data_IF_455751331339
#
_entry.id   IF_455751331339
#
_cell.length_a   1.000
_cell.length_b   1.000
_cell.length_c   1.000
_cell.angle_alpha   90.00
_cell.angle_beta   90.00
_cell.angle_gamma   90.00
#
_symmetry.space_group_name_H-M   'P 1'
#
loop_
_entity.id
_entity.type
_entity.pdbx_description
1 polymer ?
#
# COMPACT_ATOMS: atom_id res chain seq x y z
N UNK A 1 -4.29 -20.87 -3.35
CA UNK A 1 -3.05 -20.63 -4.07
C UNK A 1 -1.62 -20.60 -3.27
N UNK A 2 -0.38 -21.47 -3.71
CA UNK A 2 0.62 -21.40 -3.03
C UNK A 2 1.73 -19.81 -2.50
N UNK A 3 2.28 -19.51 -1.63
CA UNK A 3 2.98 -18.68 -1.55
C UNK A 3 4.18 -17.80 -3.00
N UNK A 4 4.90 -19.08 -3.30
CA UNK A 4 5.36 -18.97 -4.77
C UNK A 4 4.63 -17.82 -5.45
N UNK A 5 3.38 -18.75 -6.04
CA UNK A 5 2.57 -17.91 -7.22
C UNK A 5 2.20 -16.32 -6.69
N UNK A 6 1.54 -16.28 -5.29
CA UNK A 6 1.18 -15.10 -4.44
C UNK A 6 2.18 -14.10 -4.74
N UNK A 7 3.81 -14.26 -4.81
CA UNK A 7 4.97 -13.83 -4.39
C UNK A 7 4.50 -13.29 -5.94
N UNK A 8 4.86 -13.80 -6.88
CA UNK A 8 5.24 -13.94 -8.66
C UNK A 8 3.58 -12.96 -9.26
N UNK A 9 2.09 -13.32 -8.38
CA UNK A 9 1.31 -12.06 -9.07
C UNK A 9 1.41 -10.84 -8.39
N UNK A 10 1.64 -10.59 -7.10
CA UNK A 10 1.77 -9.32 -6.14
C UNK A 10 3.02 -8.56 -6.50
N UNK A 11 4.05 -9.70 -7.59
CA UNK A 11 5.40 -9.00 -7.22
C UNK A 11 5.97 -8.24 -6.03
N UNK A 12 6.01 -9.62 -5.05
CA UNK A 12 6.55 -8.92 -3.81
C UNK A 12 7.48 -10.37 -3.42
N UNK A 13 8.63 -10.35 -2.28
CA UNK A 13 9.44 -11.40 -2.12
C UNK A 13 8.25 -12.55 -1.44
N UNK A 14 8.22 -13.90 -1.17
CA UNK A 14 7.89 -14.61 -0.02
C UNK A 14 8.07 -14.46 1.25
N UNK A 15 9.34 -13.58 1.63
CA UNK A 15 9.66 -13.04 3.08
C UNK A 15 9.24 -11.78 2.76
N UNK A 16 9.18 -11.13 2.27
CA UNK A 16 7.99 -9.68 2.05
C UNK A 16 6.15 -9.86 2.67
N UNK A 17 6.38 -10.79 1.86
CA UNK A 17 4.41 -11.41 2.29
C UNK A 17 4.51 -12.02 3.72
N UNK A 18 5.79 -12.88 4.14
CA UNK A 18 5.77 -13.34 5.62
C UNK A 18 5.77 -12.29 6.37
N UNK A 19 6.34 -11.28 6.50
CA UNK A 19 6.75 -10.06 7.16
C UNK A 19 6.03 -9.49 6.98
N UNK A 20 4.50 -9.34 6.12
CA UNK A 20 3.40 -9.14 6.51
C UNK A 20 2.53 -9.72 7.06
N UNK A 21 2.04 -10.34 6.81
CA UNK A 21 1.11 -11.54 7.86
C UNK A 21 1.70 -11.37 9.15
N UNK A 22 3.09 -11.20 9.45
CA UNK A 22 3.78 -11.91 10.50
C UNK A 22 3.53 -10.41 11.71
N UNK A 23 3.54 -9.32 11.12
CA UNK A 23 3.38 -7.83 11.81
C UNK A 23 1.98 -7.55 11.72
N UNK A 24 1.07 -8.12 11.27
CA UNK A 24 -0.39 -7.52 11.08
C UNK A 24 -0.91 -6.80 10.11
N UNK A 25 -0.17 -6.82 9.12
CA UNK A 25 -0.42 -5.74 7.83
C UNK A 25 -1.23 -6.25 6.57
N UNK A 26 -1.41 -7.75 6.72
CA UNK A 26 -2.40 -8.38 6.06
C UNK A 26 -3.34 -9.71 7.05
N UNK A 27 -4.39 -9.96 6.98
CA UNK A 27 -4.87 -11.19 8.21
C UNK A 27 -3.96 -12.23 7.84
N UNK A 28 -4.78 -12.92 8.78
CA UNK A 28 -4.10 -14.64 9.19
C UNK A 28 -3.68 -15.26 7.45
N UNK A 29 -3.33 -15.86 6.72
CA UNK A 29 -3.15 -16.29 5.61
C UNK A 29 -3.69 -18.22 5.99
N UNK A 30 -5.12 -18.48 5.34
CA UNK A 30 -5.21 -20.05 5.66
C UNK A 30 -4.16 -20.16 5.38
N UNK A 31 -3.99 -21.80 5.76
CA UNK A 31 -3.15 -22.95 5.68
C UNK A 31 -4.21 -24.67 5.10
N UNK A 32 -3.32 -25.30 4.31
CA UNK A 32 -3.84 -26.06 3.86
C UNK A 32 -3.65 -27.47 4.84
N UNK A 33 -4.06 -28.68 4.90
CA UNK A 33 -3.91 -29.55 6.25
C UNK A 33 -2.00 -29.78 6.44
N UNK A 34 -1.79 -29.52 5.10
CA UNK A 34 -0.33 -29.85 5.21
C UNK A 34 0.67 -28.86 5.98
N UNK A 35 -0.07 -27.79 6.58
CA UNK A 35 0.23 -26.33 7.28
C UNK A 35 0.91 -25.32 6.05
N UNK A 36 0.85 -25.67 5.09
CA UNK A 36 1.18 -24.64 3.65
C UNK A 36 0.50 -23.45 3.47
N UNK A 37 0.30 -22.31 3.73
CA UNK A 37 -0.44 -20.83 3.60
C UNK A 37 -0.72 -21.24 1.72
N UNK A 38 -2.01 -20.85 1.87
CA UNK A 38 -3.42 -21.40 0.87
C UNK A 38 -3.86 -20.03 0.49
N UNK A 39 -3.15 -19.12 0.03
CA UNK A 39 -3.69 -17.34 -0.52
C UNK A 39 -5.00 -17.61 -1.85
N UNK A 40 -5.87 -17.35 -0.82
CA UNK A 40 -7.41 -16.97 -1.71
C UNK A 40 -7.20 -15.05 -2.17
N UNK A 41 -8.14 -15.48 -3.08
CA UNK A 41 -8.50 -14.00 -3.95
C UNK A 41 -8.38 -12.43 -3.30
N UNK A 42 -9.23 -13.16 -2.06
CA UNK A 42 -9.06 -11.81 -1.07
C UNK A 42 -7.97 -11.16 -0.32
N UNK A 43 -7.21 -12.52 0.02
CA UNK A 43 -5.44 -12.14 0.41
C UNK A 43 -4.61 -11.02 -0.81
N UNK A 44 -4.88 -11.65 -1.91
CA UNK A 44 -4.04 -11.18 -3.13
C UNK A 44 -4.68 -9.47 -2.82
N UNK A 45 -5.52 -9.48 -3.03
CA UNK A 45 -6.45 -8.10 -3.47
C UNK A 45 -5.94 -7.20 -1.98
N UNK A 46 -5.69 -7.92 -0.65
CA UNK A 46 -5.36 -7.26 0.53
C UNK A 46 -3.78 -6.88 -0.01
N UNK A 47 -3.04 -8.06 -0.43
CA UNK A 47 -1.46 -7.57 -0.80
C UNK A 47 -1.17 -6.76 -1.57
N UNK A 48 -1.66 -6.47 -2.86
CA UNK A 48 -2.19 -5.19 -4.11
C UNK A 48 -2.42 -4.28 -3.20
N UNK A 49 -3.56 -4.05 -2.08
CA UNK A 49 -3.62 -2.88 -1.29
C UNK A 49 -2.63 -2.12 -0.71
N UNK A 50 -1.78 -3.32 0.25
CA UNK A 50 -0.69 -2.77 1.50
C UNK A 50 0.61 -2.27 0.01
N UNK A 51 0.78 -3.08 -0.55
CA UNK A 51 2.24 -2.73 -1.28
C UNK A 51 1.74 -1.43 -2.01
N UNK A 52 0.32 -0.89 -2.86
CA UNK A 52 0.70 0.22 -3.16
C UNK A 52 0.32 1.60 -2.05
N UNK A 53 -0.93 1.49 -1.51
CA UNK A 53 -0.37 2.60 0.03
C UNK A 53 1.31 2.29 0.56
N UNK A 54 1.92 1.72 0.68
CA UNK A 54 3.22 1.36 1.17
C UNK A 54 3.84 2.27 0.08
N UNK A 55 3.90 2.11 -1.19
CA UNK A 55 5.38 2.58 -2.25
C UNK A 55 4.50 4.18 -2.36
N UNK A 56 3.18 4.67 -2.14
CA UNK A 56 2.72 5.80 -1.87
C UNK A 56 3.01 6.51 -0.88
N UNK A 57 3.89 5.80 0.57
CA UNK A 57 4.41 6.80 1.45
C UNK A 57 3.62 6.47 3.13
N UNK A 58 2.48 5.99 2.86
CA UNK A 58 1.58 5.79 3.92
C UNK A 58 3.01 4.74 4.69
N UNK A 59 2.26 4.96 5.99
CA UNK A 59 3.21 4.51 7.41
C UNK A 59 2.96 2.56 7.69
N UNK A 60 3.70 2.17 7.95
CA UNK A 60 3.38 0.60 8.01
C UNK A 60 2.18 0.46 9.38
N UNK A 61 2.33 1.61 10.52
CA UNK A 61 1.30 1.32 11.63
C UNK A 61 -0.10 2.07 11.34
N UNK A 62 -0.29 2.77 10.48
CA UNK A 62 -1.79 3.40 9.95
C UNK A 62 -2.55 2.10 9.23
N UNK A 63 -1.25 1.15 8.36
CA UNK A 63 -2.38 0.21 7.52
C UNK A 63 -2.39 -0.80 8.78
N UNK A 64 -1.43 -1.06 9.27
CA UNK A 64 -1.68 -2.33 10.37
C UNK A 64 -3.09 -2.13 11.30
N UNK A 65 -3.10 -0.80 11.86
CA UNK A 65 -4.28 -0.29 12.48
C UNK A 65 -5.80 -0.15 11.15
N UNK A 66 -5.65 0.13 10.33
CA UNK A 66 -6.86 -0.12 9.57
C UNK A 66 -7.11 -1.75 9.44
N UNK A 67 -6.00 -2.61 9.11
CA UNK A 67 -6.21 -3.67 8.71
C UNK A 67 -6.94 -4.47 10.05
N UNK A 68 -6.73 -3.99 11.08
CA UNK A 68 -6.95 -4.57 12.35
C UNK A 68 -8.24 -4.25 12.97
N UNK A 69 -8.85 -3.27 12.45
CA UNK A 69 -9.86 -2.43 12.29
C UNK A 69 -10.75 -2.99 11.05
N UNK A 70 -10.74 -3.57 10.25
CA UNK A 70 -11.06 -4.24 8.90
C UNK A 70 -11.32 -5.63 9.44
N UNK A 71 -10.96 -6.13 10.53
CA UNK A 71 -11.07 -7.79 11.19
C UNK A 71 -12.19 -7.71 12.40
N UNK A 72 -12.33 -6.53 12.60
CA UNK A 72 -13.41 -6.34 13.63
C UNK A 72 -14.96 -6.13 12.63
N UNK A 73 -14.79 -6.60 11.40
CA UNK A 73 -15.86 -5.97 10.65
C UNK A 73 -16.67 -4.32 10.18
N UNK A 74 -17.96 -4.63 10.34
CA UNK A 74 -18.86 -3.27 10.11
C UNK A 74 -18.97 -2.36 11.44
N UNK A 75 -18.91 -2.55 12.61
CA UNK A 75 -18.73 -1.80 14.00
C UNK A 75 -17.09 -0.95 13.60
N UNK A 76 -16.51 -0.79 12.68
CA UNK A 76 -15.35 0.01 12.65
C UNK A 76 -15.54 0.66 11.59
N UNK A 77 -16.38 0.91 10.79
CA UNK A 77 -16.26 1.63 9.13
C UNK A 77 -16.11 2.63 9.26
N UNK A 78 -16.38 3.85 10.31
CA UNK A 78 -16.11 5.23 10.56
C UNK A 78 -14.86 5.18 10.73
N UNK A 79 -14.33 4.79 11.98
CA UNK A 79 -12.97 5.03 11.88
C UNK A 79 -11.80 4.40 11.15
N UNK A 80 -12.05 3.30 10.07
CA UNK A 80 -11.75 3.42 8.95
C UNK A 80 -11.78 4.36 7.85
N UNK A 81 -12.67 5.09 7.64
CA UNK A 81 -12.98 5.82 7.17
C UNK A 81 -12.02 6.70 7.23
N UNK A 82 -11.41 7.27 8.69
CA UNK A 82 -11.12 8.86 9.09
C UNK A 82 -9.55 7.70 8.77
N UNK A 83 -9.44 7.11 8.89
CA UNK A 83 -7.84 6.41 8.69
C UNK A 83 -7.30 7.12 7.91
N UNK A 84 -8.14 6.40 6.49
CA UNK A 84 -8.11 6.50 4.70
C UNK A 84 -8.34 8.11 4.51
N UNK A 85 -9.06 8.92 5.31
CA UNK A 85 -9.54 10.36 4.63
C UNK A 85 -7.80 10.96 5.41
N UNK A 86 -7.27 10.77 6.82
CA UNK A 86 -6.15 11.52 7.16
C UNK A 86 -5.15 11.25 6.32
N UNK A 87 -4.84 9.47 5.67
CA UNK A 87 -3.69 9.26 4.97
C UNK A 87 -3.98 10.08 3.51
N UNK A 88 -5.16 10.05 3.14
CA UNK A 88 -5.52 10.60 1.55
C UNK A 88 -5.30 12.14 1.65
N UNK A 89 -5.36 13.15 3.06
CA UNK A 89 -4.85 14.24 2.57
C UNK A 89 -3.62 14.48 2.80
N UNK A 90 -3.11 13.82 3.60
CA UNK A 90 -1.13 13.67 3.02
C UNK A 90 -1.31 13.24 2.19
N UNK A 91 -1.59 12.60 1.45
CA UNK A 91 -1.18 11.97 0.25
C UNK A 91 -1.28 13.34 -1.12
N UNK A 92 -2.65 14.16 -0.97
CA UNK A 92 -3.25 15.22 -1.42
C UNK A 92 -1.62 16.32 -1.88
N UNK A 93 -1.64 16.63 -0.15
CA UNK A 93 -0.33 17.70 0.23
C UNK A 93 0.84 17.01 -0.78
N UNK A 94 1.30 16.23 -0.53
CA UNK A 94 3.04 15.83 -0.86
C UNK A 94 2.51 15.71 -2.66
N UNK A 95 1.02 15.36 -2.98
CA UNK A 95 0.86 15.76 -4.86
C UNK A 95 1.15 16.99 -5.30
N UNK A 96 0.17 17.55 -4.04
CA UNK A 96 0.27 19.07 -4.96
C UNK A 96 1.78 19.69 -4.84
N UNK A 97 2.63 19.44 -3.74
CA UNK A 97 4.34 19.92 -4.01
C UNK A 97 4.85 19.03 -5.34
N UNK A 98 4.96 18.34 -5.33
CA UNK A 98 5.57 17.47 -6.27
C UNK A 98 5.04 18.13 -7.45
N UNK A 99 3.74 18.34 -7.83
CA UNK A 99 3.15 19.55 -9.24
C UNK A 99 3.24 20.26 -8.97
N UNK A 100 3.67 21.17 -7.78
CA UNK A 100 4.69 22.86 -7.84
C UNK A 100 6.26 22.59 -8.41
N UNK A 101 6.67 21.39 -7.63
CA UNK A 101 8.30 21.47 -8.17
C UNK A 101 8.42 20.82 -9.82
N UNK A 102 7.41 19.82 -10.42
CA UNK A 102 7.50 19.28 -11.84
C UNK A 102 7.08 20.51 -12.38
N UNK A 103 6.31 21.58 -12.06
CA UNK A 103 6.12 22.61 -13.03
C UNK A 103 7.39 23.90 -12.94
N UNK A 104 8.15 23.92 -11.96
CA UNK A 104 9.75 24.84 -11.84
C UNK A 104 10.55 23.58 -12.92
N UNK A 105 9.99 22.62 -12.84
CA UNK A 105 11.13 22.28 -13.60
C UNK A 105 10.73 22.19 -15.34
N UNK A 106 10.08 22.12 -15.49
CA UNK A 106 9.46 22.53 -16.99
C UNK A 106 9.68 23.60 -17.37
N UNK A 107 9.50 24.59 -16.50
CA UNK A 107 10.12 26.07 -16.70
C UNK A 107 11.64 25.91 -16.89
N UNK A 108 12.34 25.61 -16.16
CA UNK A 108 13.96 25.60 -16.27
C UNK A 108 14.08 24.98 -17.53
N UNK A 109 13.45 23.64 -17.88
CA UNK A 109 13.89 22.85 -19.40
C UNK A 109 13.24 23.33 -20.22
N UNK A 110 12.55 24.27 -20.52
CA UNK A 110 12.24 24.98 -21.75
C UNK A 110 13.04 26.46 -21.85
N UNK A 111 13.55 26.92 -20.45
CA UNK A 111 14.68 27.95 -20.39
C UNK A 111 16.18 27.46 -20.81
N UNK A 112 16.07 26.20 -20.80
CA UNK A 112 17.59 25.98 -21.30
C UNK A 112 17.82 25.96 -23.04
N UNK A 113 16.06 25.34 -23.30
CA UNK A 113 15.82 25.03 -24.85
C UNK A 113 15.69 26.01 -25.55
N UNK A 114 15.19 27.47 -25.20
CA UNK A 114 15.55 28.38 -25.61
C UNK A 114 16.66 29.51 -25.90
N UNK A 115 17.44 28.84 -25.08
CA UNK A 115 18.93 29.53 -24.65
C UNK A 115 18.84 31.09 -24.15
N UNK A 116 17.74 31.00 -22.94
CA UNK A 116 17.41 31.73 -22.00
C UNK A 116 18.60 31.46 -20.68
N UNK A 117 19.04 30.79 -20.76
CA UNK A 117 20.33 30.12 -19.53
C UNK A 117 21.33 28.92 -20.38
#
# INVERSE_FOLDING_TARGET
MNIKKAAEEVGLSADTIRYYERIGLVPPITRTASGIRNFQKTDIEALEFVKCFRSSGVSVESLIEYMSLFQKGDSTRQARLEILQDEYDKMQERYDDLGKALHRLEDKIQGYKEGKY
#
